data_IF_756949152882
#
_entry.id   IF_756949152882
#
_cell.length_a   1.000
_cell.length_b   1.000
_cell.length_c   1.000
_cell.angle_alpha   90.00
_cell.angle_beta   90.00
_cell.angle_gamma   90.00
#
_symmetry.space_group_name_H-M   'P 1'
#
loop_
_entity.id
_entity.type
_entity.pdbx_description
1 polymer ?
#
# COMPACT_ATOMS: atom_id res chain seq x y z
N UNK A 1 9.08 -25.21 4.15
CA UNK A 1 10.24 -24.81 3.68
C UNK A 1 9.52 -23.36 3.07
N UNK A 2 8.63 -23.72 2.67
CA UNK A 2 8.22 -22.21 1.93
C UNK A 2 6.93 -20.91 2.79
N UNK A 3 6.41 -21.73 3.61
CA UNK A 3 6.30 -21.12 4.93
C UNK A 3 7.26 -19.86 5.62
N UNK A 4 8.69 -20.36 5.59
CA UNK A 4 10.09 -20.15 6.12
C UNK A 4 10.78 -18.63 5.82
N UNK A 5 10.63 -19.37 3.78
CA UNK A 5 10.71 -18.17 3.22
C UNK A 5 10.08 -16.88 3.32
N UNK A 6 9.17 -16.95 3.20
CA UNK A 6 7.86 -15.75 3.38
C UNK A 6 8.08 -14.71 4.74
N UNK A 7 8.05 -15.65 5.65
CA UNK A 7 8.85 -14.50 6.94
C UNK A 7 10.01 -13.68 6.80
N UNK A 8 10.78 -14.52 6.25
CA UNK A 8 12.61 -14.28 5.74
C UNK A 8 12.18 -12.78 4.97
N UNK A 9 11.13 -13.31 4.07
CA UNK A 9 11.29 -11.49 2.88
C UNK A 9 10.12 -10.57 3.75
N UNK A 10 9.52 -10.98 4.41
CA UNK A 10 8.75 -9.94 5.17
C UNK A 10 9.53 -9.26 6.36
N UNK A 11 10.33 -9.72 6.90
CA UNK A 11 11.48 -9.58 7.72
C UNK A 11 12.12 -8.72 6.91
N UNK A 12 12.81 -8.63 5.63
CA UNK A 12 13.83 -8.01 5.05
C UNK A 12 13.03 -6.88 4.51
N UNK A 13 12.19 -6.29 3.99
CA UNK A 13 11.19 -5.26 3.44
C UNK A 13 11.10 -4.55 4.93
N UNK A 14 10.42 -4.80 5.79
CA UNK A 14 10.42 -3.89 7.27
C UNK A 14 12.12 -3.38 7.80
N UNK A 15 13.33 -4.64 7.82
CA UNK A 15 14.57 -4.50 8.17
C UNK A 15 14.88 -2.74 6.95
N UNK A 16 14.30 -3.06 5.77
CA UNK A 16 14.73 -1.99 4.52
C UNK A 16 14.24 -0.65 5.00
N UNK A 17 12.98 -0.85 4.86
CA UNK A 17 12.56 0.18 5.40
C UNK A 17 12.70 1.05 7.18
N UNK A 18 13.02 0.32 7.95
CA UNK A 18 13.53 0.61 9.51
C UNK A 18 14.81 1.27 8.69
N UNK A 19 15.87 1.00 7.87
CA UNK A 19 17.12 1.32 7.66
C UNK A 19 17.02 3.10 6.45
N UNK A 20 16.08 2.80 5.90
CA UNK A 20 15.67 4.35 5.20
C UNK A 20 15.47 5.05 5.76
N UNK A 21 14.33 5.23 7.16
CA UNK A 21 13.72 5.64 7.76
C UNK A 21 14.84 6.53 8.98
N UNK A 22 16.06 5.57 9.19
CA UNK A 22 17.39 6.08 9.57
C UNK A 22 18.00 6.91 8.85
N UNK A 23 18.28 7.04 7.65
CA UNK A 23 18.86 7.37 6.52
C UNK A 23 18.05 9.07 5.88
N UNK A 24 17.52 8.72 5.68
CA UNK A 24 17.04 9.53 5.01
C UNK A 24 15.12 10.65 5.91
N UNK A 25 15.14 12.02 5.34
CA UNK A 25 14.25 12.85 5.60
C UNK A 25 12.74 12.29 5.93
N UNK A 26 11.85 12.47 5.80
CA UNK A 26 10.66 12.66 6.14
C UNK A 26 10.32 13.06 4.38
N UNK A 27 10.73 14.36 4.15
CA UNK A 27 10.33 14.72 2.69
C UNK A 27 10.99 13.99 1.77
N UNK A 28 12.40 13.61 1.75
CA UNK A 28 12.59 12.44 1.05
C UNK A 28 11.78 11.11 0.94
N UNK A 29 11.48 10.52 1.88
CA UNK A 29 10.93 9.43 1.77
C UNK A 29 9.47 9.34 1.22
N UNK A 30 8.47 11.01 1.46
CA UNK A 30 7.72 10.94 0.32
C UNK A 30 7.82 10.95 -1.02
N UNK A 31 8.78 12.61 -1.18
CA UNK A 31 9.39 12.20 -2.69
C UNK A 31 9.48 11.04 -3.35
N UNK A 32 10.13 10.10 -2.81
CA UNK A 32 10.36 8.55 -3.36
C UNK A 32 9.22 7.85 -3.44
N UNK A 33 8.28 7.56 -2.61
CA UNK A 33 7.47 7.15 -2.56
C UNK A 33 6.25 7.79 -3.68
N UNK A 34 6.32 8.97 -4.04
CA UNK A 34 5.57 9.75 -5.15
C UNK A 34 6.51 9.05 -6.46
N UNK A 35 7.47 9.28 -6.48
CA UNK A 35 7.99 9.07 -7.67
C UNK A 35 7.78 8.04 -8.48
N UNK A 36 7.64 6.54 -7.44
CA UNK A 36 7.30 5.39 -7.72
C UNK A 36 6.08 5.31 -7.53
N UNK A 37 4.81 6.02 -7.08
CA UNK A 37 3.36 5.94 -7.56
C UNK A 37 3.56 6.76 -8.99
N UNK A 38 4.39 7.74 -9.34
CA UNK A 38 4.01 8.11 -10.47
C UNK A 38 4.63 7.19 -11.49
N UNK A 39 5.51 6.00 -11.06
CA UNK A 39 5.68 5.29 -12.43
C UNK A 39 4.76 4.05 -12.52
N UNK A 40 3.91 3.98 -11.82
CA UNK A 40 2.56 3.25 -11.99
C UNK A 40 1.89 4.08 -12.23
N UNK A 41 1.32 5.20 -12.70
CA UNK A 41 1.04 6.21 -13.11
C UNK A 41 1.26 5.94 -15.47
N UNK A 42 2.30 6.02 -15.21
CA UNK A 42 3.27 5.95 -16.45
C UNK A 42 2.72 4.66 -16.78
N UNK A 43 3.27 3.12 -16.42
CA UNK A 43 2.85 2.19 -17.15
C UNK A 43 2.01 2.07 -17.37
N UNK A 44 0.79 2.21 -16.45
CA UNK A 44 -0.72 1.97 -16.70
C UNK A 44 -1.29 3.28 -17.34
N UNK A 45 -0.70 4.44 -18.04
CA UNK A 45 -1.11 5.52 -18.57
C UNK A 45 -2.12 6.40 -18.07
N UNK A 46 -1.96 6.79 -16.85
CA UNK A 46 -3.57 6.88 -16.31
C UNK A 46 -2.74 8.48 -15.71
N UNK A 47 -4.07 9.73 -15.11
CA UNK A 47 -3.30 10.47 -14.57
C UNK A 47 -4.08 10.77 -13.07
N UNK A 48 -3.49 10.07 -11.89
CA UNK A 48 -4.16 9.29 -11.11
C UNK A 48 -4.14 11.27 -10.12
N UNK A 49 -3.61 11.98 -10.51
CA UNK A 49 -3.31 13.47 -10.08
C UNK A 49 -4.58 13.73 -9.67
N UNK A 50 -5.86 13.93 -10.73
CA UNK A 50 -7.02 14.57 -11.15
C UNK A 50 -8.01 13.96 -10.08
N UNK A 51 -7.78 13.03 -9.60
CA UNK A 51 -8.85 12.04 -8.96
C UNK A 51 -9.38 12.56 -7.74
N UNK A 52 -10.07 13.14 -7.03
CA UNK A 52 -10.59 13.42 -5.57
C UNK A 52 -10.21 12.14 -4.54
N UNK A 53 -9.29 12.95 -3.87
CA UNK A 53 -8.65 11.58 -3.00
C UNK A 53 -9.63 11.59 -1.83
N UNK A 54 -10.65 12.26 -1.96
CA UNK A 54 -11.64 12.27 -0.59
C UNK A 54 -12.45 11.12 -0.89
N UNK A 55 -12.85 10.67 -1.88
CA UNK A 55 -13.44 9.30 -2.38
C UNK A 55 -12.43 8.37 -1.63
N UNK A 56 -10.85 8.47 -1.95
CA UNK A 56 -10.57 7.04 -1.42
C UNK A 56 -10.66 6.94 -0.06
N UNK A 57 -10.39 7.85 0.95
CA UNK A 57 -10.61 8.15 2.14
C UNK A 57 -11.66 7.72 2.85
N UNK A 58 -13.08 8.31 2.50
CA UNK A 58 -13.88 7.89 2.88
C UNK A 58 -14.39 6.43 2.29
N UNK A 59 -13.80 6.11 0.78
CA UNK A 59 -14.07 4.82 1.01
C UNK A 59 -13.53 3.88 1.89
N UNK A 60 -12.05 4.13 2.06
CA UNK A 60 -11.32 2.94 3.05
C UNK A 60 -11.69 2.54 4.48
N UNK A 61 -12.92 4.07 4.79
CA UNK A 61 -13.60 3.39 5.82
C UNK A 61 -14.40 2.46 5.77
N UNK A 62 -15.45 2.38 4.46
CA UNK A 62 -16.35 1.53 4.11
C UNK A 62 -15.45 0.04 3.77
N UNK A 63 -14.52 0.39 3.42
CA UNK A 63 -13.52 -0.96 2.78
C UNK A 63 -13.72 -1.50 4.07
N UNK A 64 -12.69 -1.22 5.22
CA UNK A 64 -12.51 -1.54 6.83
C UNK A 64 -13.42 -1.95 7.35
N UNK A 65 -14.76 -1.60 7.56
CA UNK A 65 -15.97 -2.38 7.35
C UNK A 65 -16.94 -3.07 6.70
N UNK A 66 -16.52 -3.81 6.11
CA UNK A 66 -16.93 -4.17 4.83
C UNK A 66 -18.37 -4.14 4.34
N UNK A 67 -18.55 -2.66 4.14
CA UNK A 67 -19.55 -2.29 3.69
C UNK A 67 -19.63 -1.55 1.57
N UNK A 68 -18.12 -1.95 1.43
CA UNK A 68 -17.24 -1.84 0.65
C UNK A 68 -16.26 -2.75 -0.08
N UNK A 69 -16.22 -2.65 -1.53
CA UNK A 69 -14.99 -3.16 -2.10
C UNK A 69 -14.33 -2.58 -2.48
N UNK A 70 -12.52 -2.72 -2.50
CA UNK A 70 -12.03 -1.98 -3.39
C UNK A 70 -12.18 -1.43 -4.95
N UNK A 71 -12.56 -2.36 -5.69
CA UNK A 71 -13.68 -2.12 -6.89
C UNK A 71 -15.08 -1.37 -6.82
N UNK A 72 -15.40 -1.08 -5.98
CA UNK A 72 -16.59 -0.19 -5.78
C UNK A 72 -16.07 1.20 -5.61
N UNK A 73 -15.09 1.34 -4.63
CA UNK A 73 -14.54 2.69 -4.53
C UNK A 73 -14.07 3.29 -5.91
N UNK A 74 -13.35 2.29 -6.78
CA UNK A 74 -12.49 2.46 -7.65
C UNK A 74 -13.38 2.96 -9.07
N UNK A 75 -14.51 2.38 -9.05
CA UNK A 75 -15.43 2.38 -9.88
C UNK A 75 -16.10 3.97 -9.71
N UNK A 76 -16.51 4.23 -8.73
CA UNK A 76 -17.10 5.35 -8.21
C UNK A 76 -16.34 6.76 -8.46
N UNK A 77 -15.04 6.46 -8.00
CA UNK A 77 -13.50 7.58 -9.12
C UNK A 77 -13.81 7.60 -10.01
N UNK A 78 -13.98 6.07 -10.98
CA UNK A 78 -13.68 6.53 -12.17
C UNK A 78 -15.31 7.15 -13.11
N UNK A 79 -16.34 7.38 -12.34
CA UNK A 79 -17.34 8.20 -12.30
C UNK A 79 -17.43 9.11 -13.11
N UNK A 80 -16.06 10.13 -12.57
CA UNK A 80 -15.39 11.87 -13.11
C UNK A 80 -14.66 11.31 -14.00
N UNK A 81 -14.36 10.27 -14.58
CA UNK A 81 -12.91 10.15 -15.46
C UNK A 81 -13.66 10.35 -16.93
N UNK A 82 -14.55 10.57 -17.28
CA UNK A 82 -15.39 10.63 -18.73
C UNK A 82 -15.38 9.60 -19.70
N UNK A 83 -15.47 9.51 -20.96
CA UNK A 83 -15.58 8.59 -21.59
C UNK A 83 -14.18 7.69 -21.80
N UNK A 84 -13.76 6.85 -21.54
CA UNK A 84 -12.70 6.20 -21.77
C UNK A 84 -12.92 5.10 -22.28
N UNK A 85 -12.12 4.23 -23.47
CA UNK A 85 -12.34 3.04 -24.33
C UNK A 85 -11.58 1.65 -23.32
N UNK A 86 -12.33 0.95 -23.65
CA UNK A 86 -12.35 -0.19 -22.99
C UNK A 86 -11.03 -0.38 -22.62
N UNK A 87 -9.91 -0.10 -23.03
CA UNK A 87 -8.50 -0.78 -22.65
C UNK A 87 -8.32 0.83 -21.94
N UNK A 88 -8.78 1.53 -21.75
CA UNK A 88 -8.37 3.15 -20.71
C UNK A 88 -9.12 2.89 -19.62
N UNK A 89 -10.16 2.34 -19.76
CA UNK A 89 -10.92 1.97 -18.38
C UNK A 89 -10.54 0.80 -17.50
N UNK A 90 -10.12 -0.83 -18.21
CA UNK A 90 -9.12 -1.59 -17.55
C UNK A 90 -7.96 -0.95 -16.73
N UNK A 91 -7.55 -0.04 -17.37
CA UNK A 91 -6.02 0.40 -16.68
C UNK A 91 -6.60 1.30 -15.64
N UNK A 92 -7.28 1.94 -16.09
CA UNK A 92 -7.63 3.64 -14.68
C UNK A 92 -8.90 2.73 -13.71
N UNK A 93 -8.98 1.16 -14.11
CA UNK A 93 -9.73 0.66 -13.11
C UNK A 93 -8.79 0.07 -11.37
N UNK A 94 -7.74 -0.18 -12.74
CA UNK A 94 -6.44 -1.19 -11.97
C UNK A 94 -6.02 -0.30 -11.21
N UNK A 95 -5.36 0.89 -11.57
CA UNK A 95 -5.04 2.22 -10.68
C UNK A 95 -5.55 2.34 -9.85
N UNK A 96 -7.05 2.87 -10.09
CA UNK A 96 -8.04 3.27 -8.61
C UNK A 96 -8.28 2.14 -7.87
N UNK A 97 -7.90 0.95 -7.95
CA UNK A 97 -8.14 -0.66 -7.34
C UNK A 97 -6.75 -0.03 -6.44
N UNK A 98 -5.87 0.17 -6.99
CA UNK A 98 -4.21 0.02 -6.44
C UNK A 98 -4.21 1.41 -5.42
N UNK A 99 -4.74 2.47 -5.95
CA UNK A 99 -5.50 3.42 -4.85
C UNK A 99 -5.91 3.20 -3.86
N UNK A 100 -7.40 2.67 -4.09
CA UNK A 100 -8.43 2.35 -2.61
C UNK A 100 -7.54 1.65 -1.67
N UNK A 101 -6.60 0.21 -2.31
CA UNK A 101 -6.00 -0.79 -1.47
C UNK A 101 -4.95 0.36 -0.98
N UNK A 102 -4.29 1.08 -1.60
CA UNK A 102 -3.42 2.27 -0.63
C UNK A 102 -4.14 2.89 0.71
N UNK A 103 -4.92 3.38 0.41
CA UNK A 103 -5.57 4.07 1.32
C UNK A 103 -6.14 3.57 2.42
N UNK A 104 -6.95 1.85 2.62
CA UNK A 104 -7.73 1.45 3.50
C UNK A 104 -6.34 0.95 4.31
N UNK A 105 -5.28 0.26 3.56
CA UNK A 105 -4.29 -0.02 4.59
C UNK A 105 -3.78 1.26 5.10
N UNK A 106 -2.94 2.24 4.69
CA UNK A 106 -2.95 3.05 5.12
C UNK A 106 -3.92 4.01 6.57
N UNK A 107 -5.30 3.77 6.39
CA UNK A 107 -5.70 3.83 7.26
C UNK A 107 -5.91 2.91 8.16
N UNK A 108 -5.89 1.72 7.97
CA UNK A 108 -5.43 0.65 9.18
C UNK A 108 -4.09 0.11 10.10
N UNK A 109 -2.50 0.76 9.13
CA UNK A 109 -1.40 1.32 9.63
C UNK A 109 -1.59 2.09 10.61
N UNK A 110 -2.57 3.58 10.24
CA UNK A 110 -2.52 4.38 11.62
C UNK A 110 -3.74 4.11 12.66
N UNK A 111 -4.30 3.16 12.48
CA UNK A 111 -5.15 3.05 13.50
C UNK A 111 -3.96 1.90 14.39
N UNK A 112 -3.56 1.01 13.74
CA UNK A 112 -2.50 -0.07 14.66
C UNK A 112 -1.19 1.09 15.26
N UNK A 113 -0.63 2.36 14.52
CA UNK A 113 0.47 3.12 15.34
C UNK A 113 -0.58 3.69 16.68
N UNK A 114 -1.95 3.97 16.44
CA UNK A 114 -2.34 4.74 17.69
C UNK A 114 -2.83 3.75 18.59
N UNK A 115 -3.28 2.52 18.28
CA UNK A 115 -3.24 1.57 19.27
C UNK A 115 -2.03 1.21 20.02
N UNK A 116 -0.88 0.96 19.44
CA UNK A 116 0.23 0.40 19.81
C UNK A 116 0.79 1.65 21.01
N UNK A 117 0.01 3.12 20.52
CA UNK A 117 1.52 4.00 21.26
C UNK A 117 0.11 4.09 22.63
N UNK A 118 -0.89 4.07 22.84
CA UNK A 118 -2.11 3.47 24.09
C UNK A 118 -1.64 2.62 24.59
N UNK A 119 -1.07 1.72 24.05
CA UNK A 119 -0.72 0.13 24.76
C UNK A 119 0.82 0.50 25.29
N UNK A 120 1.46 0.91 24.09
CA UNK A 120 2.70 1.29 24.85
C UNK A 120 2.74 2.50 26.23
N UNK A 121 1.89 3.54 26.63
CA UNK A 121 1.57 4.13 27.72
C UNK A 121 1.08 3.53 28.49
N UNK A 122 -0.05 2.06 28.55
CA UNK A 122 -0.38 1.47 29.60
C UNK A 122 0.79 0.53 29.95
N UNK A 123 1.80 0.36 29.18
CA UNK A 123 2.61 -0.58 30.50
C UNK A 123 3.51 0.11 31.53
N UNK A 124 4.20 -0.45 32.45
CA UNK A 124 4.72 -0.28 33.63
C UNK A 124 6.06 0.40 33.09
N UNK A 125 6.25 1.31 34.03
CA UNK A 125 7.33 2.36 33.52
C UNK A 125 8.94 1.52 33.51
N UNK A 126 9.12 2.06 32.38
CA UNK A 126 10.84 1.58 32.35
C UNK A 126 10.74 0.15 31.50
N UNK A 127 9.14 -0.92 31.33
CA UNK A 127 9.51 -2.42 30.71
C UNK A 127 9.85 -2.04 29.16
N UNK A 128 9.60 -0.98 28.44
CA UNK A 128 10.22 -0.57 27.07
C UNK A 128 10.90 0.53 27.52
N UNK A 129 11.94 0.59 26.53
CA UNK A 129 12.71 2.00 26.30
C UNK A 129 12.37 2.90 25.34
N UNK A 130 10.98 2.52 24.06
CA UNK A 130 10.27 3.28 23.84
C UNK A 130 9.01 2.74 22.60
N UNK A 131 8.92 3.47 22.21
CA UNK A 131 7.48 2.68 21.00
C UNK A 131 7.94 1.95 20.12
N UNK A 132 9.34 2.11 19.36
CA UNK A 132 9.95 1.43 18.65
C UNK A 132 10.23 0.16 18.92
N UNK A 133 10.98 0.22 20.19
CA UNK A 133 10.98 -1.28 21.21
C UNK A 133 10.01 -2.08 21.15
N UNK A 134 8.78 -1.50 21.77
CA UNK A 134 7.06 -2.04 21.40
C UNK A 134 6.91 -2.59 20.54
N UNK A 135 7.02 -2.00 19.45
CA UNK A 135 6.49 -2.27 17.97
C UNK A 135 7.16 -3.27 17.37
N UNK A 136 8.21 -3.38 17.74
CA UNK A 136 9.01 -4.31 16.91
C UNK A 136 9.13 -5.68 18.28
N UNK A 137 8.68 -5.43 19.17
CA UNK A 137 8.33 -6.86 19.96
C UNK A 137 7.15 -7.29 19.59
N UNK A 138 5.98 -6.45 19.24
CA UNK A 138 4.78 -6.94 18.57
C UNK A 138 4.50 -6.90 17.56
N UNK A 139 5.35 -7.15 16.28
CA UNK A 139 5.75 -6.56 15.33
C UNK A 139 4.81 -7.58 14.09
N UNK A 140 4.56 -8.75 14.72
CA UNK A 140 3.29 -9.67 14.03
C UNK A 140 2.54 -9.23 13.10
N UNK A 141 1.66 -8.38 14.30
CA UNK A 141 0.39 -7.15 13.54
C UNK A 141 0.77 -6.56 12.62
N UNK A 142 2.14 -6.01 12.51
CA UNK A 142 2.41 -5.00 11.31
C UNK A 142 2.61 -6.16 9.49
N UNK A 143 3.19 -7.64 10.20
CA UNK A 143 2.54 -8.39 9.36
C UNK A 143 2.13 -8.80 8.87
N UNK A 144 0.76 -9.29 9.31
CA UNK A 144 -0.68 -9.81 9.23
C UNK A 144 -1.35 -8.65 8.15
N UNK A 145 -0.96 -7.57 8.59
CA UNK A 145 -1.55 -5.95 7.97
C UNK A 145 -1.18 -6.07 6.39
N UNK A 146 0.53 -6.41 6.36
CA UNK A 146 1.19 -6.24 4.95
C UNK A 146 0.91 -7.51 4.38
N UNK A 147 1.34 -8.66 4.60
CA UNK A 147 0.62 -9.82 4.24
C UNK A 147 -0.84 -10.15 3.14
N UNK A 148 -2.14 -8.81 4.34
CA UNK A 148 -3.31 -8.69 3.62
C UNK A 148 -3.12 -8.08 2.25
N UNK A 149 -2.38 -6.89 2.51
CA UNK A 149 -2.17 -5.43 1.23
C UNK A 149 -1.52 -6.30 0.23
N UNK A 150 -0.44 -6.90 0.45
CA UNK A 150 -0.04 -8.10 -0.70
C UNK A 150 -0.78 -8.95 -1.34
N UNK A 151 -1.68 -9.75 -0.50
CA UNK A 151 -2.52 -10.67 -0.96
C UNK A 151 -3.76 -9.69 -1.91
N UNK A 152 -4.27 -8.53 -1.47
CA UNK A 152 -5.42 -7.63 -2.18
C UNK A 152 -4.32 -7.14 -3.52
N UNK A 153 -3.63 -6.56 -3.42
CA UNK A 153 -2.76 -5.89 -4.32
C UNK A 153 -2.19 -7.03 -5.33
N UNK A 154 -2.18 -7.98 -5.15
CA UNK A 154 -1.99 -9.56 -6.09
C UNK A 154 -2.91 -9.86 -6.88
N UNK A 155 -4.40 -9.62 -6.55
CA UNK A 155 -5.33 -9.39 -7.40
C UNK A 155 -5.67 -9.07 -8.46
N UNK A 156 -5.41 -7.36 -8.04
CA UNK A 156 -5.23 -6.46 -8.76
C UNK A 156 -4.21 -6.48 -10.23
N UNK A 157 -3.13 -6.98 -10.03
CA UNK A 157 -1.68 -7.43 -10.54
C UNK A 157 -1.87 -8.64 -11.29
N UNK A 158 -3.07 -9.62 -11.08
CA UNK A 158 -3.09 -10.78 -11.96
C UNK A 158 -4.65 -10.37 -12.81
N UNK A 159 -5.35 -9.63 -12.34
CA UNK A 159 -6.41 -8.65 -13.44
C UNK A 159 -5.26 -8.36 -14.71
N UNK A 160 -4.22 -7.05 -14.37
CA UNK A 160 -3.76 -6.46 -15.28
C UNK A 160 -3.17 -7.54 -16.25
N UNK A 161 -2.59 -8.69 -15.71
CA UNK A 161 -1.94 -9.73 -16.17
C UNK A 161 -3.29 -10.49 -17.34
N UNK A 162 -4.14 -10.94 -16.66
CA UNK A 162 -5.43 -11.39 -17.44
C UNK A 162 -5.92 -10.47 -18.24
N UNK A 163 -5.82 -9.32 -18.51
CA UNK A 163 -6.12 -8.61 -19.48
C UNK A 163 -5.16 -8.17 -20.67
N UNK A 164 -4.20 -8.23 -19.97
CA UNK A 164 -2.79 -8.57 -21.26
C UNK A 164 -2.79 -9.57 -22.02
N UNK A 165 -2.45 -10.28 -21.42
CA UNK A 165 -2.80 -11.91 -22.50
C UNK A 165 -3.96 -12.11 -23.22
N UNK A 166 -5.56 -11.22 -22.52
CA UNK A 166 -6.73 -11.86 -23.85
C UNK A 166 -6.34 -10.50 -24.72
N UNK A 167 -5.60 -9.54 -24.70
CA UNK A 167 -5.29 -8.32 -25.69
C UNK A 167 -3.80 -8.73 -26.62
N UNK A 168 -3.41 -10.06 -26.57
CA UNK A 168 -2.30 -10.40 -27.22
C UNK A 168 -1.03 -9.70 -27.06
N UNK A 169 -0.92 -8.64 -25.95
CA UNK A 169 0.37 -8.08 -25.21
C UNK A 169 1.32 -9.01 -24.53
N UNK A 170 2.36 -8.51 -24.38
CA UNK A 170 3.54 -9.40 -23.02
C UNK A 170 2.53 -9.04 -21.69
N UNK A 171 2.91 -10.04 -21.08
CA UNK A 171 2.34 -10.08 -19.85
C UNK A 171 3.57 -9.01 -19.07
N UNK A 172 4.93 -8.72 -19.25
CA UNK A 172 5.41 -7.75 -18.47
C UNK A 172 4.73 -6.50 -17.44
N UNK A 173 4.45 -5.42 -17.92
CA UNK A 173 3.23 -5.00 -17.55
C UNK A 173 2.89 -4.74 -16.13
N UNK A 174 2.45 -6.21 -15.85
CA UNK A 174 1.77 -6.57 -14.65
C UNK A 174 3.35 -6.67 -13.60
N UNK A 175 4.14 -7.39 -13.88
CA UNK A 175 5.39 -7.29 -13.05
C UNK A 175 6.07 -5.95 -12.94
N UNK A 176 5.95 -5.30 -13.44
CA UNK A 176 6.84 -3.91 -14.01
C UNK A 176 5.97 -3.16 -12.67
N UNK A 177 4.64 -2.98 -13.08
CA UNK A 177 3.19 -2.10 -12.01
C UNK A 177 3.70 -2.75 -10.68
N UNK A 178 3.49 -4.42 -10.78
CA UNK A 178 4.05 -4.85 -8.87
C UNK A 178 5.81 -4.33 -8.63
N UNK A 179 6.54 -4.49 -9.14
CA UNK A 179 7.90 -3.67 -8.93
C UNK A 179 8.02 -2.19 -8.35
N UNK A 180 7.54 -1.65 -9.12
CA UNK A 180 7.41 -0.12 -8.40
C UNK A 180 5.97 -0.06 -7.59
N UNK A 181 5.40 -0.92 -7.25
CA UNK A 181 4.22 -0.73 -6.49
C UNK A 181 5.28 -1.13 -4.79
N UNK A 182 6.15 -2.54 -4.74
CA UNK A 182 6.96 -2.71 -3.72
C UNK A 182 8.16 -1.78 -3.62
N UNK A 183 8.55 -1.01 -4.42
CA UNK A 183 9.16 -0.17 -4.11
C UNK A 183 8.62 1.20 -3.32
N UNK A 184 7.75 1.42 -3.50
CA UNK A 184 6.28 2.81 -3.21
C UNK A 184 6.45 2.42 -1.96
N UNK A 185 5.56 1.06 -1.55
CA UNK A 185 5.41 0.25 -0.18
C UNK A 185 6.32 0.34 0.67
N UNK A 186 7.99 0.03 0.40
CA UNK A 186 8.52 0.58 1.22
C UNK A 186 9.21 1.60 1.67
N UNK A 187 8.87 2.58 0.66
CA UNK A 187 9.17 4.09 1.66
C UNK A 187 7.96 4.80 2.25
N UNK A 188 6.89 4.02 1.86
CA UNK A 188 5.57 4.30 2.66
C UNK A 188 5.50 3.76 4.11
N UNK A 189 5.92 2.33 4.07
CA UNK A 189 6.86 1.39 5.21
C UNK A 189 7.81 2.43 6.20
N UNK A 190 8.51 3.22 5.58
CA UNK A 190 9.56 4.21 5.98
C UNK A 190 9.26 4.89 6.76
N UNK A 191 8.16 5.57 6.34
CA UNK A 191 7.28 6.86 7.28
C UNK A 191 6.93 6.12 8.21
N UNK A 192 6.19 5.42 8.24
CA UNK A 192 5.56 4.59 9.92
C UNK A 192 7.10 4.16 10.74
N UNK A 193 7.87 4.33 10.35
CA UNK A 193 9.02 3.69 11.13
C UNK A 193 9.24 5.15 11.76
N UNK A 194 9.42 5.97 10.92
CA UNK A 194 9.56 7.83 11.12
C UNK A 194 8.61 7.93 12.63
N UNK A 195 7.06 7.86 12.11
CA UNK A 195 6.39 7.65 13.08
C UNK A 195 6.42 7.03 14.72
N UNK A 196 6.92 6.02 14.63
CA UNK A 196 6.95 5.33 15.75
C UNK A 196 8.41 5.92 16.87
N UNK A 197 9.12 6.63 15.97
CA UNK A 197 10.49 6.80 16.90
C UNK A 197 9.58 7.74 18.05
#
# INVERSE_FOLDING_TARGET
>A
VIIAGCFVWSQYDLLKSYVLAQSLTVEQIENEAANYHRQIDRLLKVDTTRWDTGIFKEGALDIINEEATYTDVAKEVLLQAGDLSRDQYKKALAAAEIEAIKYSHMARLDALVAQMRTEFEAQPEGKYRSLMVYAYTNCDRFYDLEEDCENDMQKVIEEIRTFQRKAGQPEDLADRVWNAYKSEKTYLLSYYCVKLR
#
